data_IF_004415415043
#
_entry.id   IF_004415415043
#
_cell.length_a   1.000
_cell.length_b   1.000
_cell.length_c   1.000
_cell.angle_alpha   90.00
_cell.angle_beta   90.00
_cell.angle_gamma   90.00
#
_symmetry.space_group_name_H-M   'P 1'
#
loop_
_entity.id
_entity.type
_entity.pdbx_description
1 polymer ?
#
# COMPACT_ATOMS: atom_id res chain seq x y z
N UNK A 1 17.95 -9.45 -1.76
CA UNK A 1 17.60 -10.09 -0.62
C UNK A 1 16.29 -10.15 -1.19
N UNK A 2 16.88 -11.90 -1.10
CA UNK A 2 15.37 -13.29 -1.70
C UNK A 2 14.30 -13.26 -0.27
N UNK A 3 13.15 -12.59 -0.86
CA UNK A 3 11.85 -12.66 0.10
C UNK A 3 11.02 -13.81 -0.51
N UNK A 4 11.95 -15.36 -0.88
CA UNK A 4 10.78 -16.57 -1.03
C UNK A 4 11.04 -17.47 0.15
N UNK A 5 9.46 -17.09 0.54
CA UNK A 5 9.26 -17.79 2.33
C UNK A 5 8.12 -18.71 1.14
N UNK A 6 8.06 -19.99 1.69
CA UNK A 6 6.80 -21.06 1.17
C UNK A 6 5.35 -20.34 1.42
N UNK A 7 4.84 -19.05 1.77
CA UNK A 7 3.70 -18.41 1.56
C UNK A 7 3.21 -18.14 0.25
N UNK A 8 3.95 -18.51 -0.78
CA UNK A 8 3.50 -17.82 -1.79
C UNK A 8 2.29 -18.83 -2.91
N UNK A 9 2.21 -20.39 -2.30
CA UNK A 9 1.06 -21.22 -2.52
C UNK A 9 -0.53 -20.82 -1.84
N UNK A 10 -0.46 -20.02 -1.19
CA UNK A 10 -1.85 -20.30 -0.36
C UNK A 10 -1.82 -18.55 -0.57
N UNK A 11 -2.85 -18.13 -1.05
CA UNK A 11 -2.97 -16.63 -1.26
C UNK A 11 -3.97 -15.91 0.28
N UNK A 12 -4.41 -17.26 0.99
CA UNK A 12 -5.01 -16.87 1.95
C UNK A 12 -4.03 -16.50 3.29
N UNK A 13 -2.89 -17.47 3.26
CA UNK A 13 -2.29 -17.77 4.47
C UNK A 13 -1.32 -15.88 4.10
N UNK A 14 -0.76 -15.88 2.77
CA UNK A 14 0.16 -14.44 2.35
C UNK A 14 -1.00 -13.12 2.77
N UNK A 15 -2.45 -13.24 2.85
CA UNK A 15 -3.12 -12.15 3.43
C UNK A 15 -3.23 -12.02 4.37
N UNK A 16 -3.31 -12.75 5.10
CA UNK A 16 -3.09 -12.71 7.01
C UNK A 16 -1.75 -12.34 7.50
N UNK A 17 -0.67 -13.15 6.73
CA UNK A 17 0.72 -12.17 7.03
C UNK A 17 0.98 -11.03 6.50
N UNK A 18 0.01 -10.52 5.69
CA UNK A 18 0.10 -8.67 5.57
C UNK A 18 -0.61 -8.27 6.37
N UNK A 19 -1.50 -9.28 6.77
CA UNK A 19 -2.72 -8.40 7.82
C UNK A 19 -2.12 -8.05 9.36
N UNK A 20 -0.85 -8.72 9.39
CA UNK A 20 -0.66 -9.09 10.76
C UNK A 20 0.58 -8.13 11.15
N UNK A 21 1.66 -7.14 9.58
CA UNK A 21 2.37 -6.57 9.49
C UNK A 21 1.92 -5.16 10.36
N UNK A 22 2.82 -4.20 11.35
CA UNK A 22 2.57 -3.37 12.16
C UNK A 22 1.94 -1.88 11.46
N UNK A 23 3.01 -2.00 10.10
CA UNK A 23 2.66 -1.33 9.21
C UNK A 23 2.46 -1.54 7.79
N UNK A 24 2.10 -1.30 6.64
CA UNK A 24 2.04 -0.88 5.10
C UNK A 24 2.27 -0.10 4.39
N UNK A 25 3.31 -0.42 3.79
CA UNK A 25 3.51 0.60 2.74
C UNK A 25 2.84 0.28 1.37
N UNK A 26 1.85 1.38 0.82
CA UNK A 26 0.33 1.41 0.08
C UNK A 26 0.76 2.77 -1.20
N UNK A 27 0.42 2.33 -2.19
CA UNK A 27 0.61 3.82 -3.41
C UNK A 27 -0.62 3.43 -3.12
N UNK A 28 -1.52 5.10 -3.14
CA UNK A 28 -2.66 5.28 -4.24
C UNK A 28 -2.10 5.54 -5.67
N UNK A 29 -3.37 5.45 -6.42
CA UNK A 29 -3.47 6.38 -7.41
C UNK A 29 -4.61 6.85 -8.04
N UNK A 30 -4.67 8.12 -8.50
CA UNK A 30 -5.38 8.54 -8.73
C UNK A 30 -5.32 9.49 -10.17
N UNK A 31 -6.44 8.73 -10.86
CA UNK A 31 -6.46 9.77 -12.31
C UNK A 31 -7.67 10.45 -12.14
N UNK A 32 -7.41 12.31 -12.39
CA UNK A 32 -8.66 12.89 -12.22
C UNK A 32 -9.32 12.40 -13.58
N UNK A 33 -10.84 13.02 -13.35
CA UNK A 33 -11.60 12.87 -14.54
C UNK A 33 -11.38 14.45 -15.68
N UNK A 34 -10.28 15.00 -15.26
CA UNK A 34 -9.95 15.97 -16.27
C UNK A 34 -8.51 15.34 -17.76
N UNK A 35 -8.25 14.04 -17.04
CA UNK A 35 -7.20 13.19 -17.93
C UNK A 35 -5.71 13.88 -18.09
N UNK A 36 -5.41 15.02 -17.51
CA UNK A 36 -4.33 15.39 -17.99
C UNK A 36 -3.10 15.11 -16.78
N UNK A 37 -3.50 14.02 -15.88
CA UNK A 37 -2.25 13.40 -15.57
C UNK A 37 -2.69 12.66 -14.16
N UNK A 38 -1.91 11.61 -14.14
CA UNK A 38 -2.51 10.59 -12.81
C UNK A 38 -1.47 11.17 -11.32
N UNK A 39 -1.88 10.98 -10.35
CA UNK A 39 -1.11 11.17 -9.15
C UNK A 39 -1.16 10.30 -8.40
N UNK A 40 0.33 10.23 -7.37
CA UNK A 40 0.87 8.55 -6.98
C UNK A 40 1.44 9.10 -6.02
N UNK A 41 0.66 8.58 -4.62
CA UNK A 41 1.08 8.91 -3.19
C UNK A 41 1.75 7.79 -2.81
N UNK A 42 2.97 7.66 -2.01
CA UNK A 42 3.54 6.06 -1.59
C UNK A 42 3.18 6.89 0.49
N UNK A 43 2.24 6.09 1.04
CA UNK A 43 1.72 6.35 2.10
C UNK A 43 2.22 4.65 2.58
N UNK A 44 2.69 5.24 4.11
CA UNK A 44 2.86 4.43 5.41
C UNK A 44 1.34 3.78 6.27
N UNK A 45 0.54 3.46 6.29
CA UNK A 45 -0.20 2.95 7.34
C UNK A 45 -0.29 2.17 7.96
N UNK A 46 -0.48 2.63 9.37
CA UNK A 46 -0.33 1.96 10.85
C UNK A 46 -2.13 1.59 11.00
N UNK A 47 -2.01 0.70 11.83
CA UNK A 47 -3.14 0.27 13.09
C UNK A 47 -4.52 -0.48 11.52
N UNK A 48 -5.26 -0.20 12.00
CA UNK A 48 -7.06 -0.24 11.47
C UNK A 48 -8.07 0.41 11.69
N UNK A 49 -9.05 0.55 11.14
CA UNK A 49 -10.38 1.14 12.08
C UNK A 49 -10.48 2.39 12.45
N UNK A 50 -10.76 2.52 13.82
CA UNK A 50 -10.11 4.01 14.54
C UNK A 50 -9.14 4.02 14.72
N UNK A 51 -8.33 3.37 14.71
CA UNK A 51 -6.78 3.11 15.14
C UNK A 51 -6.22 3.96 13.68
N UNK A 52 -6.51 3.64 12.66
CA UNK A 52 -6.15 3.85 11.41
C UNK A 52 -4.88 5.52 11.37
N UNK A 53 -3.53 5.59 11.17
CA UNK A 53 -2.86 6.41 10.85
C UNK A 53 -2.49 6.05 9.91
N UNK A 54 -2.19 7.55 9.15
CA UNK A 54 -1.25 7.79 7.50
C UNK A 54 -0.51 8.34 7.43
N UNK A 55 0.85 8.21 7.19
CA UNK A 55 2.21 9.09 6.92
C UNK A 55 2.42 9.03 5.65
N UNK A 56 1.99 10.54 4.66
CA UNK A 56 2.93 10.30 3.46
C UNK A 56 3.89 10.52 3.51
N UNK A 57 4.65 9.25 2.30
CA UNK A 57 6.25 9.44 2.67
C UNK A 57 6.75 10.43 1.12
N UNK A 58 5.80 10.18 -0.15
CA UNK A 58 6.17 10.36 -1.28
C UNK A 58 5.08 10.62 -1.98
N UNK A 59 5.31 12.11 -2.81
CA UNK A 59 4.00 12.20 -3.81
C UNK A 59 4.71 12.85 -5.27
N UNK A 60 3.99 12.50 -6.41
CA UNK A 60 4.08 13.06 -7.40
C UNK A 60 3.05 12.80 -8.54
N UNK A 61 3.14 13.50 -9.31
CA UNK A 61 1.84 13.50 -10.44
C UNK A 61 2.76 13.39 -12.14
N UNK A 62 2.07 12.35 -12.46
CA UNK A 62 2.69 12.23 -14.14
C UNK A 62 1.80 12.19 -15.23
N UNK A 63 2.47 12.51 -16.45
CA UNK A 63 1.62 12.71 -17.05
C UNK A 63 0.31 12.15 -17.38
#
# INVERSE_FOLDING_TARGET
>A
MTVSTAADADPLLRFLQLRALPSRLVIGLLSGTSADGTDAALCEIFGSGETTRIQMRSFVTTP
#
